data_IF_626374148622
#
_entry.id   IF_626374148622
#
_cell.length_a   1.000
_cell.length_b   1.000
_cell.length_c   1.000
_cell.angle_alpha   90.00
_cell.angle_beta   90.00
_cell.angle_gamma   90.00
#
_symmetry.space_group_name_H-M   'P 1'
#
loop_
_entity.id
_entity.type
_entity.pdbx_description
1 polymer ?
#
# COMPACT_ATOMS: atom_id res chain seq x y z
N UNK A 1 -31.68 14.56 9.65
CA UNK A 1 -30.48 14.30 9.33
C UNK A 1 -30.17 12.60 9.23
N UNK A 2 -29.87 11.69 8.30
CA UNK A 2 -28.94 10.11 8.34
C UNK A 2 -28.56 10.14 9.83
N UNK A 3 -28.68 8.83 10.85
CA UNK A 3 -27.96 8.89 11.42
C UNK A 3 -26.39 8.29 10.85
N UNK A 4 -25.29 8.49 11.40
CA UNK A 4 -23.69 7.98 11.03
C UNK A 4 -23.87 6.76 10.62
N UNK A 5 -23.87 6.24 11.63
CA UNK A 5 -24.21 4.73 11.15
C UNK A 5 -24.72 4.16 10.03
N UNK A 6 -25.79 4.63 9.93
CA UNK A 6 -26.66 4.30 8.08
C UNK A 6 -25.77 5.19 7.00
N UNK A 7 -25.40 5.60 7.29
CA UNK A 7 -24.24 6.74 6.18
C UNK A 7 -23.15 5.64 6.14
N UNK A 8 -22.41 5.60 7.30
CA UNK A 8 -21.48 4.57 6.97
C UNK A 8 -21.89 2.85 5.99
N UNK A 9 -22.75 2.49 6.70
CA UNK A 9 -23.54 1.33 5.92
C UNK A 9 -24.11 0.89 4.19
N UNK A 10 -24.60 2.45 3.74
CA UNK A 10 -24.56 3.09 2.84
C UNK A 10 -23.30 2.91 1.84
N UNK A 11 -22.47 3.60 2.35
CA UNK A 11 -21.18 4.10 2.06
C UNK A 11 -20.39 2.89 1.96
N UNK A 12 -20.31 2.10 2.29
CA UNK A 12 -19.64 0.54 2.46
C UNK A 12 -20.18 -0.54 1.61
N UNK A 13 -21.76 -0.20 1.69
CA UNK A 13 -22.48 -1.21 0.40
C UNK A 13 -21.69 -0.74 -0.99
N UNK A 14 -21.60 0.46 -1.26
CA UNK A 14 -21.93 1.06 -2.55
C UNK A 14 -20.19 0.63 -3.24
N UNK A 15 -19.40 0.76 -2.16
CA UNK A 15 -17.93 0.42 -2.68
C UNK A 15 -17.42 -0.77 -2.62
N UNK A 16 -18.45 -1.47 -1.51
CA UNK A 16 -18.09 -3.08 -1.98
C UNK A 16 -18.30 -3.56 -3.19
N UNK A 17 -19.60 -3.34 -3.64
CA UNK A 17 -19.71 -3.51 -4.88
C UNK A 17 -19.33 -2.75 -6.20
N UNK A 18 -18.86 -1.95 -6.01
CA UNK A 18 -18.95 -1.39 -7.24
C UNK A 18 -17.19 -0.90 -7.24
N UNK A 19 -16.72 -1.10 -6.38
CA UNK A 19 -14.82 -0.90 -6.56
C UNK A 19 -14.18 -2.38 -6.99
N UNK A 20 -14.92 -3.12 -6.56
CA UNK A 20 -14.14 -4.61 -7.16
C UNK A 20 -14.18 -4.81 -8.98
N UNK A 21 -13.44 -5.03 -9.05
CA UNK A 21 -13.27 -5.40 -10.77
C UNK A 21 -12.93 -6.86 -10.78
N UNK A 22 -14.32 -7.58 -11.12
CA UNK A 22 -13.70 -8.91 -11.79
C UNK A 22 -12.63 -9.43 -12.78
N UNK A 23 -12.35 -8.16 -13.48
CA UNK A 23 -11.43 -8.84 -14.29
C UNK A 23 -9.66 -8.82 -14.10
N UNK A 24 -9.67 -7.94 -13.31
CA UNK A 24 -7.95 -7.62 -12.57
C UNK A 24 -7.75 -8.40 -11.18
N UNK A 25 -9.46 -9.04 -10.92
CA UNK A 25 -9.49 -9.21 -9.27
C UNK A 25 -9.11 -8.43 -8.70
N UNK A 26 -9.41 -7.07 -8.15
CA UNK A 26 -9.01 -6.25 -6.99
C UNK A 26 -9.65 -5.27 -6.99
N UNK A 27 -9.53 -4.56 -5.80
CA UNK A 27 -10.23 -3.18 -5.93
C UNK A 27 -9.75 -2.17 -6.77
N UNK A 28 -9.64 -1.54 -7.38
CA UNK A 28 -9.01 -0.69 -8.46
C UNK A 28 -9.04 1.03 -8.22
N UNK A 29 -8.28 1.53 -8.38
CA UNK A 29 -8.41 3.03 -8.22
C UNK A 29 -9.49 4.01 -8.14
N UNK A 30 -10.81 3.34 -9.36
CA UNK A 30 -11.89 4.25 -9.18
C UNK A 30 -12.77 3.28 -10.26
N UNK A 31 -14.37 3.18 -9.91
CA UNK A 31 -15.11 2.73 -10.04
C UNK A 31 -15.18 2.54 -11.49
N UNK A 32 -15.59 1.40 -12.11
CA UNK A 32 -15.36 0.87 -13.40
C UNK A 32 -14.27 0.94 -14.18
N UNK A 33 -12.93 1.49 -13.37
CA UNK A 33 -11.55 1.24 -14.35
C UNK A 33 -10.55 -0.24 -13.74
N UNK A 34 -10.01 -0.30 -14.46
CA UNK A 34 -9.03 -1.90 -13.84
C UNK A 34 -7.67 -1.18 -13.77
N UNK A 35 -7.40 0.45 -13.50
CA UNK A 35 -6.07 0.68 -12.95
C UNK A 35 -6.13 0.49 -11.64
N UNK A 36 -5.14 0.15 -11.08
CA UNK A 36 -4.75 -0.15 -9.35
C UNK A 36 -4.02 1.24 -9.42
N UNK A 37 -4.20 1.19 -7.74
CA UNK A 37 -3.10 2.05 -6.92
C UNK A 37 -3.16 1.68 -5.14
N UNK A 38 -1.98 1.98 -4.78
CA UNK A 38 -1.30 1.61 -3.91
C UNK A 38 -2.40 1.67 -2.41
N UNK A 39 -3.26 3.04 -2.81
CA UNK A 39 -3.98 3.59 -1.61
C UNK A 39 -5.18 2.38 -1.48
N UNK A 40 -6.04 1.40 -2.03
CA UNK A 40 -6.60 0.66 -2.05
C UNK A 40 -6.10 -0.57 -1.07
N UNK A 41 -4.59 -0.60 -0.73
CA UNK A 41 -4.37 -0.97 0.37
C UNK A 41 -4.62 -0.89 1.83
N UNK A 42 -5.10 0.48 1.71
CA UNK A 42 -4.85 1.14 3.04
C UNK A 42 -6.93 0.62 3.54
N UNK A 43 -7.56 0.41 2.77
CA UNK A 43 -8.88 -0.77 2.67
C UNK A 43 -9.00 -1.11 4.40
N UNK A 44 -8.02 -2.62 4.76
CA UNK A 44 -7.87 -2.87 6.06
C UNK A 44 -7.39 -2.17 7.19
N UNK A 45 -6.59 -1.08 6.88
CA UNK A 45 -6.30 -0.25 7.74
C UNK A 45 -6.88 0.78 8.24
N UNK A 46 -8.24 1.02 7.41
CA UNK A 46 -9.13 2.00 7.97
C UNK A 46 -10.13 0.77 8.42
N UNK A 47 -10.10 -0.26 8.92
CA UNK A 47 -11.31 -1.45 9.14
C UNK A 47 -12.98 -1.07 8.17
N UNK A 48 -12.43 -1.14 6.70
CA UNK A 48 -13.51 -1.02 5.79
C UNK A 48 -13.15 -2.79 5.11
N UNK A 49 -12.78 -3.27 5.39
CA UNK A 49 -12.13 -4.93 4.88
C UNK A 49 -11.30 -5.73 5.74
N UNK A 50 -11.40 -7.08 6.06
CA UNK A 50 -10.57 -7.89 6.75
C UNK A 50 -9.60 -8.02 6.09
N UNK A 51 -8.06 -8.20 7.06
CA UNK A 51 -7.06 -8.92 6.18
C UNK A 51 -6.79 -10.14 5.66
N UNK A 52 -7.85 -11.39 6.18
CA UNK A 52 -8.82 -12.51 5.84
C UNK A 52 -9.66 -12.28 4.75
N UNK A 53 -9.86 -11.35 4.20
CA UNK A 53 -10.92 -11.59 2.97
C UNK A 53 -10.10 -11.89 1.92
N UNK A 54 -11.14 -12.53 0.74
CA UNK A 54 -10.28 -12.94 -0.28
C UNK A 54 -9.68 -12.02 -1.16
N UNK A 55 -10.72 -10.91 -1.46
CA UNK A 55 -11.08 -10.23 -1.97
C UNK A 55 -9.80 -9.11 -1.51
N UNK A 56 -9.48 -8.89 -0.04
CA UNK A 56 -8.35 -8.07 -0.08
C UNK A 56 -7.11 -8.82 -0.38
N UNK A 57 -6.54 -10.27 0.35
CA UNK A 57 -5.74 -10.72 -0.67
C UNK A 57 -5.25 -10.69 -2.09
N UNK A 58 -6.36 -10.75 -2.82
CA UNK A 58 -6.48 -11.00 -4.11
C UNK A 58 -5.91 -9.53 -4.63
N UNK A 59 -6.21 -8.21 -4.13
CA UNK A 59 -5.43 -6.97 -4.16
C UNK A 59 -4.65 -6.91 -3.49
N UNK A 60 -4.14 -7.63 -2.67
CA UNK A 60 -2.43 -7.40 -2.47
C UNK A 60 -1.62 -7.61 -3.45
N UNK A 61 -2.04 -9.24 -3.76
CA UNK A 61 -0.87 -10.04 -4.77
C UNK A 61 -1.08 -9.19 -5.94
N UNK A 62 -2.41 -9.03 -6.63
CA UNK A 62 -2.58 -8.56 -7.76
C UNK A 62 -1.79 -6.39 -7.90
N UNK A 63 -2.00 -5.73 -6.93
CA UNK A 63 -1.03 -4.97 -6.54
C UNK A 63 0.71 -5.21 -6.07
N UNK A 64 1.16 -5.96 -5.99
CA UNK A 64 2.61 -6.72 -6.28
C UNK A 64 3.04 -6.69 -7.43
N UNK A 65 2.28 -7.30 -8.00
CA UNK A 65 2.15 -7.97 -9.94
C UNK A 65 2.42 -6.71 -10.88
N UNK A 66 1.69 -5.29 -10.07
CA UNK A 66 1.44 -4.32 -11.17
C UNK A 66 2.35 -3.09 -10.96
N UNK A 67 2.16 -2.92 -9.46
CA UNK A 67 2.88 -1.66 -8.97
C UNK A 67 4.21 -1.99 -8.18
N UNK A 68 4.51 -3.45 -7.80
CA UNK A 68 5.68 -3.23 -7.10
C UNK A 68 6.98 -3.62 -7.87
N UNK A 69 8.11 -3.19 -7.81
CA UNK A 69 9.33 -3.38 -8.46
C UNK A 69 10.58 -3.35 -7.79
N UNK A 70 11.02 -4.45 -6.98
CA UNK A 70 11.78 -4.80 -6.02
C UNK A 70 11.44 -4.36 -4.82
N UNK A 71 10.46 -4.71 -4.18
CA UNK A 71 10.09 -4.18 -2.93
C UNK A 71 9.58 -2.39 -2.78
N UNK A 72 9.72 -2.09 -3.81
CA UNK A 72 9.29 -0.08 -3.98
C UNK A 72 8.27 -0.21 -5.15
N UNK A 73 7.32 0.57 -4.71
CA UNK A 73 5.72 0.56 -5.15
C UNK A 73 6.14 1.75 -5.68
N UNK A 74 5.58 1.30 -7.02
CA UNK A 74 4.44 2.88 -7.99
C UNK A 74 3.42 2.99 -6.55
N UNK A 75 2.89 4.56 -6.87
CA UNK A 75 1.08 4.87 -6.56
C UNK A 75 0.33 3.94 -7.24
N UNK A 76 0.69 4.39 -8.88
CA UNK A 76 -0.52 3.86 -9.67
C UNK A 76 0.55 4.12 -11.08
N UNK A 77 0.20 3.25 -11.88
CA UNK A 77 0.73 3.52 -13.47
C UNK A 77 -0.04 3.64 -14.70
N UNK A 78 -0.91 4.66 -14.56
CA UNK A 78 -1.89 5.02 -15.34
C UNK A 78 -1.32 5.41 -17.07
N UNK A 79 -1.54 5.00 -18.13
CA UNK A 79 -1.45 5.18 -19.45
C UNK A 79 -1.67 7.00 -19.43
N UNK A 80 -1.48 7.71 -18.14
CA UNK A 80 -1.30 9.60 -18.94
C UNK A 80 -0.19 10.04 -19.85
N UNK A 81 -0.64 10.96 -20.38
CA UNK A 81 0.36 12.03 -20.55
C UNK A 81 1.80 12.28 -20.63
N UNK A 82 1.92 11.88 -19.15
CA UNK A 82 3.01 12.23 -18.59
C UNK A 82 4.06 11.34 -18.50
N UNK A 83 3.44 9.72 -18.81
CA UNK A 83 4.43 8.47 -18.83
C UNK A 83 4.37 7.42 -17.11
N UNK A 84 5.32 6.50 -17.14
CA UNK A 84 5.61 5.75 -16.31
C UNK A 84 6.19 6.56 -15.14
N UNK A 85 5.70 6.35 -13.94
CA UNK A 85 6.43 7.66 -12.81
C UNK A 85 7.72 6.74 -12.80
N UNK A 86 8.98 7.52 -12.86
CA UNK A 86 10.47 7.59 -12.54
C UNK A 86 11.20 7.02 -10.93
N UNK A 87 10.00 7.28 -10.02
CA UNK A 87 10.72 6.48 -8.78
C UNK A 87 9.56 6.06 -8.57
N UNK A 88 9.58 5.94 -6.91
CA UNK A 88 8.80 4.84 -6.25
C UNK A 88 8.32 6.16 -5.09
N UNK A 89 7.02 5.55 -4.86
CA UNK A 89 6.40 6.61 -3.95
C UNK A 89 6.62 5.61 -1.67
N UNK A 90 7.88 6.35 -1.32
CA UNK A 90 8.37 5.68 -0.58
C UNK A 90 6.62 5.07 0.62
N UNK A 91 5.98 5.91 0.79
CA UNK A 91 4.80 5.53 1.57
C UNK A 91 4.17 4.35 1.09
N UNK A 92 3.73 4.60 -0.35
CA UNK A 92 3.39 3.08 -0.81
C UNK A 92 4.03 1.91 -0.81
N UNK A 93 5.12 1.91 -0.73
CA UNK A 93 6.24 0.81 0.35
C UNK A 93 5.72 0.43 1.09
N UNK A 94 5.85 1.07 2.44
CA UNK A 94 5.26 0.76 3.59
C UNK A 94 4.06 0.15 3.66
N UNK A 95 2.60 0.94 3.40
CA UNK A 95 1.88 0.14 3.15
C UNK A 95 1.78 -1.04 2.59
N UNK A 96 2.39 -1.34 1.67
CA UNK A 96 2.38 -3.03 0.83
C UNK A 96 3.01 -3.98 1.51
N UNK A 97 4.00 -3.68 2.44
CA UNK A 97 4.81 -4.25 3.65
C UNK A 97 4.07 -4.48 4.44
N UNK A 98 3.41 -3.47 4.99
CA UNK A 98 2.48 -3.70 6.02
C UNK A 98 1.24 -4.71 5.68
N UNK A 99 0.37 -4.60 4.35
CA UNK A 99 -0.46 -5.57 3.30
C UNK A 99 -0.11 -6.94 3.44
N UNK A 100 1.48 -7.12 3.00
CA UNK A 100 2.07 -8.15 3.07
C UNK A 100 1.79 -8.88 4.54
N UNK A 101 2.28 -8.92 5.88
CA UNK A 101 2.13 -8.71 6.90
C UNK A 101 0.97 -9.11 6.99
N UNK A 102 -0.43 -8.30 6.82
CA UNK A 102 -1.68 -8.64 7.50
C UNK A 102 -2.18 -9.82 6.89
N UNK A 103 -1.58 -10.50 5.42
CA UNK A 103 -2.48 -11.11 4.82
C UNK A 103 -1.55 -12.66 5.27
N UNK A 104 -0.63 -12.07 6.22
CA UNK A 104 0.16 -13.60 6.44
C UNK A 104 1.64 -13.76 5.62
N UNK A 105 2.18 -13.01 4.83
CA UNK A 105 2.91 -13.00 3.95
C UNK A 105 4.70 -12.64 4.63
N UNK A 106 4.51 -12.61 6.03
CA UNK A 106 5.14 -11.89 6.88
C UNK A 106 6.60 -12.07 6.78
N UNK A 107 6.91 -13.26 5.70
CA UNK A 107 8.24 -13.44 5.59
C UNK A 107 8.87 -12.34 4.71
N UNK A 108 7.94 -12.92 3.24
CA UNK A 108 7.96 -11.48 2.10
C UNK A 108 8.00 -9.99 3.07
N UNK A 109 6.81 -9.74 3.37
CA UNK A 109 6.72 -8.33 4.29
C UNK A 109 8.17 -8.15 5.37
N UNK A 110 9.26 -8.87 5.62
CA UNK A 110 10.25 -8.38 6.49
C UNK A 110 11.35 -8.61 5.33
N UNK A 111 11.34 -9.43 4.85
CA UNK A 111 12.68 -9.07 3.75
C UNK A 111 12.37 -7.65 3.03
N UNK A 112 11.16 -7.12 2.43
CA UNK A 112 11.00 -5.93 2.09
C UNK A 112 11.01 -4.87 2.78
N UNK A 113 11.15 -4.70 4.43
CA UNK A 113 11.16 -4.07 5.02
C UNK A 113 11.92 -3.68 5.40
N UNK A 114 13.19 -5.00 5.85
CA UNK A 114 14.82 -4.79 5.63
C UNK A 114 15.33 -4.39 4.61
N UNK A 115 15.13 -4.53 3.83
CA UNK A 115 15.53 -3.79 2.26
C UNK A 115 15.04 -2.34 2.14
N UNK A 116 13.86 -2.11 2.69
CA UNK A 116 13.66 -0.46 2.46
C UNK A 116 14.45 0.48 3.58
N UNK A 117 15.00 -0.24 4.68
CA UNK A 117 15.11 0.58 5.69
C UNK A 117 17.03 0.90 5.51
N UNK A 118 16.98 -0.13 4.77
CA UNK A 118 18.76 0.48 3.86
C UNK A 118 18.97 1.43 2.98
N UNK A 119 17.69 1.82 2.34
CA UNK A 119 17.71 3.08 1.39
C UNK A 119 17.40 4.28 2.23
N UNK A 120 17.03 4.24 4.04
CA UNK A 120 17.65 5.77 4.07
C UNK A 120 19.04 5.97 4.51
N UNK A 121 18.95 7.66 4.84
CA UNK A 121 20.21 7.79 4.74
C UNK A 121 21.11 7.62 6.01
N UNK A 122 22.15 8.09 6.20
CA UNK A 122 22.87 7.90 7.36
C UNK A 122 22.21 8.29 9.34
N UNK A 123 21.10 9.46 8.83
CA UNK A 123 20.28 9.29 9.75
C UNK A 123 19.21 8.21 10.25
N UNK A 124 18.91 8.11 9.30
CA UNK A 124 17.90 6.90 9.20
C UNK A 124 16.47 7.62 8.35
N UNK A 125 16.48 8.72 7.54
CA UNK A 125 15.67 9.67 7.22
C UNK A 125 15.33 8.78 5.97
N UNK A 126 13.97 9.23 5.76
CA UNK A 126 13.68 9.07 4.12
C UNK A 126 12.69 10.48 3.44
N UNK A 127 13.31 10.36 2.16
CA UNK A 127 12.22 11.56 1.36
C UNK A 127 11.26 10.49 0.79
N UNK A 128 9.92 11.66 0.03
CA UNK A 128 8.86 11.42 -0.34
C UNK A 128 9.40 10.01 -1.18
N UNK A 129 9.79 10.17 -2.50
CA UNK A 129 10.17 9.28 -3.56
C UNK A 129 11.71 8.30 -3.67
N UNK A 130 11.78 7.32 -3.97
CA UNK A 130 12.87 6.59 -4.09
C UNK A 130 13.46 6.05 -5.58
N UNK A 131 14.34 6.47 -5.89
CA UNK A 131 14.75 6.37 -7.34
C UNK A 131 14.88 4.49 -7.73
N UNK A 132 14.55 4.02 -8.60
CA UNK A 132 14.00 2.73 -8.94
C UNK A 132 15.30 1.66 -9.02
N UNK A 133 16.58 2.33 -9.37
CA UNK A 133 17.71 1.79 -9.95
C UNK A 133 18.80 2.44 -8.81
N UNK A 134 19.05 3.76 -8.23
CA UNK A 134 19.79 3.89 -7.42
C UNK A 134 19.48 4.11 -6.41
N UNK A 135 18.96 3.71 -5.97
CA UNK A 135 17.71 4.16 -4.72
C UNK A 135 18.16 5.63 -3.98
N UNK A 136 18.31 6.26 -4.94
CA UNK A 136 18.74 7.81 -4.11
C UNK A 136 17.43 8.37 -3.81
N UNK A 137 17.27 9.06 -2.28
CA UNK A 137 16.48 9.76 -1.79
C UNK A 137 16.33 10.75 -3.11
N UNK A 138 14.62 10.97 -3.60
CA UNK A 138 14.19 12.19 -4.89
C UNK A 138 12.96 13.13 -3.51
N UNK A 139 13.00 14.08 -3.95
CA UNK A 139 11.80 14.81 -3.53
C UNK A 139 11.39 15.52 -2.42
N UNK A 140 10.40 15.62 -1.57
CA UNK A 140 10.44 15.91 -0.50
C UNK A 140 11.52 15.50 0.68
N UNK A 141 12.23 16.39 1.38
CA UNK A 141 13.26 15.77 2.86
C UNK A 141 12.99 16.30 3.54
N UNK A 142 12.82 15.92 4.85
CA UNK A 142 12.51 14.48 5.22
C UNK A 142 10.87 14.54 4.70
N UNK A 143 10.32 13.23 4.66
CA UNK A 143 9.23 12.96 4.50
C UNK A 143 8.25 12.91 5.32
N UNK A 144 7.50 13.73 6.46
CA UNK A 144 6.81 13.30 7.79
C UNK A 144 6.27 11.62 7.27
N UNK A 145 5.30 11.89 6.33
CA UNK A 145 4.18 10.80 5.97
C UNK A 145 5.30 9.46 5.85
N UNK A 146 5.89 9.12 5.17
CA UNK A 146 7.12 8.04 5.15
C UNK A 146 7.70 7.90 6.32
N UNK A 147 8.01 8.55 7.41
CA UNK A 147 8.31 8.44 9.02
C UNK A 147 6.80 7.80 9.42
N UNK A 148 6.06 8.16 9.43
CA UNK A 148 4.65 7.83 9.90
C UNK A 148 4.19 6.05 9.60
N UNK A 149 4.68 5.69 8.55
CA UNK A 149 4.22 4.53 7.92
C UNK A 149 5.41 3.53 8.01
N UNK A 150 6.77 4.11 8.23
CA UNK A 150 7.25 3.14 8.98
C UNK A 150 7.52 2.58 10.31
N UNK A 151 6.55 4.27 11.45
CA UNK A 151 6.49 3.64 12.93
C UNK A 151 5.39 2.42 12.36
N UNK A 152 4.48 3.35 11.95
CA UNK A 152 3.11 1.70 11.99
C UNK A 152 3.66 0.59 11.36
N UNK A 153 3.95 0.40 10.58
CA UNK A 153 4.72 -0.98 9.62
C UNK A 153 5.42 -1.57 10.70
N UNK A 154 6.56 -1.43 11.66
CA UNK A 154 7.47 -2.11 13.02
C UNK A 154 6.94 -2.11 13.65
N UNK A 155 5.38 -1.17 14.05
CA UNK A 155 4.87 -1.79 15.12
C UNK A 155 3.97 -2.80 14.98
N UNK A 156 3.23 -2.88 13.65
CA UNK A 156 2.33 -4.02 13.24
C UNK A 156 3.58 -5.21 12.97
N UNK A 157 4.63 -4.81 12.86
CA UNK A 157 5.48 -6.20 12.80
C UNK A 157 5.72 -7.10 14.50
N UNK A 158 5.71 -5.95 15.39
CA UNK A 158 6.39 -6.37 16.21
C UNK A 158 5.17 -6.44 17.73
N UNK A 159 3.70 -6.73 16.75
CA UNK A 159 2.76 -7.22 17.09
C UNK A 159 2.22 -9.06 16.85
N UNK A 160 2.70 -8.83 15.52
CA UNK A 160 2.52 -10.38 14.76
C UNK A 160 3.51 -11.36 15.49
N UNK A 161 4.80 -10.71 15.90
CA UNK A 161 5.47 -11.48 16.94
C UNK A 161 5.42 -12.12 18.01
N UNK A 162 4.46 -11.45 18.32
CA UNK A 162 3.66 -11.95 19.91
C UNK A 162 2.81 -12.84 20.34
N UNK A 163 2.20 -12.89 19.06
CA UNK A 163 0.90 -13.50 18.53
C UNK A 163 1.52 -14.88 17.47
N UNK A 164 2.79 -15.19 17.66
CA UNK A 164 3.24 -16.59 17.04
C UNK A 164 4.11 -16.96 18.20
#
# INVERSE_FOLDING_TARGET
>A
MKDWKTLRAEIYEDIYQNSWSEEVQAYTQSYGSKDLDASTLLMEQYGFIKATDSRFISTVQATEKELCRDGLMYRYKNQDDFGEPSSSFTICSFWFIDSLNKIGETKKARKYFDQLLSYSNHLGLFSEDIDFETKRLLGNFPQAYSHLALIETAINFSKTLKDS
#
